data_IF_085497662860
#
_entry.id   IF_085497662860
#
_cell.length_a   1.000
_cell.length_b   1.000
_cell.length_c   1.000
_cell.angle_alpha   90.00
_cell.angle_beta   90.00
_cell.angle_gamma   90.00
#
_symmetry.space_group_name_H-M   'P 1'
#
loop_
_entity.id
_entity.type
_entity.pdbx_description
1 polymer ?
#
# COMPACT_ATOMS: atom_id res chain seq x y z
N UNK A 1 -18.48 -25.67 28.87
CA UNK A 1 -17.21 -24.49 28.37
C UNK A 1 -17.29 -23.98 27.55
N UNK A 2 -17.07 -22.51 26.72
CA UNK A 2 -17.14 -22.03 25.81
C UNK A 2 -15.12 -22.09 25.65
N UNK A 3 -15.21 -22.38 23.69
CA UNK A 3 -13.84 -22.05 23.24
C UNK A 3 -13.74 -21.34 22.42
N UNK A 4 -12.69 -20.79 23.13
CA UNK A 4 -12.34 -19.35 21.99
C UNK A 4 -11.51 -19.58 21.32
N UNK A 5 -10.54 -20.46 21.53
CA UNK A 5 -9.01 -20.93 20.43
C UNK A 5 -10.01 -22.23 19.55
N UNK A 6 -9.83 -22.23 18.78
CA UNK A 6 -9.88 -22.81 17.63
C UNK A 6 -8.85 -24.25 16.79
N UNK A 7 -8.89 -24.74 16.36
CA UNK A 7 -8.11 -25.09 15.55
C UNK A 7 -7.72 -24.45 14.37
N UNK A 8 -6.14 -24.49 13.74
CA UNK A 8 -5.76 -24.08 12.80
C UNK A 8 -6.49 -23.67 11.04
N UNK A 9 -7.59 -24.82 10.69
CA UNK A 9 -8.16 -25.03 9.62
C UNK A 9 -9.54 -24.20 9.87
N UNK A 10 -10.31 -23.92 11.25
CA UNK A 10 -11.31 -23.14 10.78
C UNK A 10 -10.65 -21.41 10.71
N UNK A 11 -9.64 -21.05 11.13
CA UNK A 11 -9.16 -20.11 11.00
C UNK A 11 -8.57 -19.69 9.60
N UNK A 12 -8.12 -20.52 8.84
CA UNK A 12 -8.19 -20.44 7.40
C UNK A 12 -9.43 -20.40 6.61
N UNK A 13 -9.86 -21.20 6.69
CA UNK A 13 -11.22 -21.29 6.26
C UNK A 13 -12.11 -19.72 6.28
N UNK A 14 -12.34 -19.31 7.47
CA UNK A 14 -12.82 -18.17 7.82
C UNK A 14 -11.88 -17.27 6.89
N UNK A 15 -10.67 -17.17 6.67
CA UNK A 15 -9.80 -15.87 6.09
C UNK A 15 -10.28 -16.36 4.24
N UNK A 16 -10.28 -17.30 4.13
CA UNK A 16 -10.23 -17.69 2.66
C UNK A 16 -11.95 -17.33 2.47
N UNK A 17 -12.74 -17.53 3.69
CA UNK A 17 -14.68 -17.37 3.23
C UNK A 17 -14.36 -16.02 2.94
N UNK A 18 -13.08 -15.00 3.83
CA UNK A 18 -13.55 -13.73 3.62
C UNK A 18 -12.82 -13.04 2.80
N UNK A 19 -11.94 -13.60 2.12
CA UNK A 19 -11.05 -13.57 0.42
C UNK A 19 -12.43 -13.99 -0.43
N UNK A 20 -12.93 -14.78 -0.90
CA UNK A 20 -13.65 -14.79 -1.80
C UNK A 20 -15.25 -13.80 -1.50
N UNK A 21 -15.63 -13.67 -0.67
CA UNK A 21 -16.69 -12.53 -0.55
C UNK A 21 -15.96 -11.26 -1.21
N UNK A 22 -15.26 -10.84 -0.45
CA UNK A 22 -14.27 -9.53 -1.00
C UNK A 22 -14.39 -9.49 -2.09
N UNK A 23 -13.59 -10.51 -2.60
CA UNK A 23 -13.44 -10.93 -4.02
C UNK A 23 -14.52 -10.58 -5.28
N UNK A 24 -15.85 -11.16 -4.59
CA UNK A 24 -16.97 -11.47 -5.36
C UNK A 24 -17.87 -9.96 -5.22
N UNK A 25 -18.03 -9.15 -3.90
CA UNK A 25 -18.43 -7.87 -3.97
C UNK A 25 -17.33 -6.36 -4.85
N UNK A 26 -16.49 -7.12 -4.71
CA UNK A 26 -15.65 -5.93 -5.62
C UNK A 26 -15.94 -6.11 -7.36
N UNK A 27 -15.83 -7.79 -7.33
CA UNK A 27 -16.15 -7.55 -9.03
C UNK A 27 -17.65 -7.35 -9.23
N UNK A 28 -18.49 -7.61 -8.30
CA UNK A 28 -19.80 -6.66 -9.13
C UNK A 28 -20.12 -5.59 -8.72
N UNK A 29 -19.18 -5.06 -7.51
CA UNK A 29 -20.00 -3.54 -7.49
C UNK A 29 -18.92 -2.82 -8.35
N UNK A 30 -17.79 -3.27 -8.96
CA UNK A 30 -17.25 -2.40 -10.39
C UNK A 30 -17.68 -3.00 -11.75
N UNK A 31 -18.54 -3.63 -12.05
CA UNK A 31 -19.11 -4.53 -13.06
C UNK A 31 -20.39 -3.20 -12.93
N UNK A 32 -20.78 -3.15 -11.79
CA UNK A 32 -22.77 -2.39 -11.50
C UNK A 32 -22.15 -0.96 -12.24
N UNK A 33 -20.70 -0.24 -11.71
CA UNK A 33 -20.42 1.24 -11.86
C UNK A 33 -20.14 1.13 -13.02
N UNK A 34 -19.68 0.19 -13.81
CA UNK A 34 -19.49 0.37 -15.44
C UNK A 34 -20.56 0.08 -16.34
N UNK A 35 -21.55 -0.40 -15.93
CA UNK A 35 -22.94 -1.35 -16.71
C UNK A 35 -23.50 0.37 -16.75
N UNK A 36 -23.52 0.98 -15.71
CA UNK A 36 -24.73 2.58 -15.72
C UNK A 36 -23.89 3.50 -16.58
N UNK A 37 -22.88 3.32 -17.34
CA UNK A 37 -22.11 3.94 -18.15
C UNK A 37 -21.65 3.31 -19.50
N UNK A 38 -22.57 1.97 -19.69
CA UNK A 38 -22.79 1.43 -21.22
C UNK A 38 -22.96 1.79 -22.24
N UNK A 39 -24.06 2.83 -22.61
CA UNK A 39 -24.10 3.88 -23.50
C UNK A 39 -23.24 4.81 -24.12
N UNK A 40 -22.50 5.18 -22.90
CA UNK A 40 -21.56 6.55 -22.94
C UNK A 40 -20.53 5.82 -23.48
N UNK A 41 -19.96 4.22 -23.23
CA UNK A 41 -18.68 3.99 -23.71
C UNK A 41 -18.81 2.93 -25.02
N UNK A 42 -20.05 2.48 -25.29
CA UNK A 42 -20.24 1.68 -26.48
C UNK A 42 -20.38 3.07 -27.34
N UNK A 43 -21.09 4.23 -27.09
CA UNK A 43 -20.82 5.32 -27.92
C UNK A 43 -19.52 5.92 -28.33
N UNK A 44 -18.47 5.94 -27.54
CA UNK A 44 -17.11 6.34 -27.92
C UNK A 44 -16.44 5.52 -28.62
N UNK A 45 -16.56 4.08 -28.14
CA UNK A 45 -16.01 2.89 -28.69
C UNK A 45 -17.06 1.47 -29.16
N UNK A 46 -17.87 1.71 -30.22
CA UNK A 46 -18.70 1.08 -30.84
C UNK A 46 -17.78 -0.67 -31.39
N UNK A 47 -16.74 -0.72 -31.47
CA UNK A 47 -16.42 -1.65 -32.13
C UNK A 47 -15.74 -2.99 -30.76
N UNK A 48 -16.02 -2.02 -29.45
CA UNK A 48 -15.33 -3.23 -28.25
C UNK A 48 -16.50 -3.93 -27.81
N UNK A 49 -15.95 -4.99 -27.74
CA UNK A 49 -16.75 -5.67 -26.75
C UNK A 49 -16.40 -5.57 -24.93
N UNK A 50 -17.60 -4.58 -24.93
CA UNK A 50 -17.68 -4.18 -23.51
C UNK A 50 -17.64 -5.16 -22.66
N UNK A 51 -18.40 -5.99 -22.37
CA UNK A 51 -18.68 -7.22 -21.03
C UNK A 51 -17.41 -7.45 -21.22
N UNK A 52 -16.66 -8.22 -22.12
CA UNK A 52 -15.23 -8.43 -22.34
C UNK A 52 -14.48 -8.01 -21.65
N UNK A 53 -14.21 -6.23 -21.86
CA UNK A 53 -13.02 -5.58 -21.21
C UNK A 53 -13.79 -4.98 -19.89
N UNK A 54 -15.23 -5.07 -19.62
CA UNK A 54 -15.22 -4.95 -18.18
C UNK A 54 -14.78 -6.13 -17.26
N UNK A 55 -15.17 -7.28 -17.71
CA UNK A 55 -14.43 -8.22 -17.01
C UNK A 55 -13.12 -8.39 -17.15
N UNK A 56 -12.23 -8.14 -18.05
CA UNK A 56 -10.86 -7.76 -17.86
C UNK A 56 -10.40 -6.73 -16.95
N UNK A 57 -11.24 -5.84 -17.03
CA UNK A 57 -11.13 -4.71 -15.43
C UNK A 57 -11.61 -5.22 -14.05
N UNK A 58 -12.21 -5.67 -14.13
CA UNK A 58 -12.66 -6.42 -12.72
C UNK A 58 -11.29 -7.25 -12.23
N UNK A 59 -11.27 -8.52 -13.78
CA UNK A 59 -10.29 -9.30 -13.09
C UNK A 59 -9.20 -9.09 -12.60
N UNK A 60 -8.56 -7.44 -13.11
CA UNK A 60 -7.20 -7.00 -12.67
C UNK A 60 -7.23 -6.89 -11.14
N UNK A 61 -8.85 -6.22 -10.79
CA UNK A 61 -8.82 -5.62 -9.77
C UNK A 61 -8.55 -6.95 -8.46
N UNK A 62 -9.09 -7.58 -9.09
CA UNK A 62 -9.46 -8.65 -8.16
C UNK A 62 -8.29 -9.55 -7.98
N UNK A 63 -7.49 -10.05 -9.17
CA UNK A 63 -6.11 -10.32 -8.96
C UNK A 63 -5.05 -9.82 -7.79
N UNK A 64 -5.49 -8.46 -7.98
CA UNK A 64 -4.25 -7.50 -7.10
C UNK A 64 -5.08 -8.06 -5.61
N UNK A 65 -6.14 -8.01 -5.30
CA UNK A 65 -6.84 -8.24 -3.98
C UNK A 65 -6.37 -9.57 -3.41
N UNK A 66 -6.60 -10.63 -4.51
CA UNK A 66 -6.16 -11.73 -4.10
C UNK A 66 -4.58 -12.04 -3.50
N UNK A 67 -3.77 -11.54 -4.57
CA UNK A 67 -2.63 -11.40 -4.32
C UNK A 67 -2.05 -10.73 -2.77
N UNK A 68 -2.86 -9.33 -2.06
CA UNK A 68 -2.66 -9.04 -0.88
C UNK A 68 -3.44 -9.50 -0.15
N UNK A 69 -4.33 -10.62 -0.61
CA UNK A 69 -5.03 -11.38 0.38
C UNK A 69 -4.10 -12.75 1.30
N UNK A 70 -3.40 -13.18 0.45
CA UNK A 70 -2.12 -14.21 0.11
C UNK A 70 -1.15 -13.57 1.00
N UNK A 71 -0.39 -12.08 0.56
CA UNK A 71 0.72 -11.61 1.37
C UNK A 71 -0.04 -12.16 3.28
N UNK A 72 -0.53 -11.29 3.37
CA UNK A 72 -1.34 -10.97 4.60
C UNK A 72 -2.31 -12.34 5.29
N UNK A 73 -2.42 -13.12 4.59
CA UNK A 73 -2.99 -14.76 5.06
C UNK A 73 -1.92 -14.90 6.64
N UNK A 74 -1.21 -15.51 6.43
CA UNK A 74 -0.37 -16.10 7.49
C UNK A 74 -0.15 -14.88 8.71
N UNK A 75 -0.15 -13.83 8.79
CA UNK A 75 0.29 -13.12 9.80
C UNK A 75 -1.73 -12.43 10.50
N UNK A 76 -2.49 -12.31 9.47
CA UNK A 76 -3.86 -12.59 9.86
C UNK A 76 -4.66 -13.55 10.89
N UNK A 77 -4.22 -14.72 9.88
CA UNK A 77 -4.94 -15.87 10.88
C UNK A 77 -3.53 -16.01 12.46
N UNK A 78 -2.62 -15.87 12.69
CA UNK A 78 -1.61 -15.43 13.59
C UNK A 78 -2.26 -14.93 14.70
N UNK A 79 -2.37 -13.37 14.03
CA UNK A 79 -3.23 -12.64 15.04
C UNK A 79 -4.47 -12.74 15.69
N UNK A 80 -5.26 -13.42 14.99
CA UNK A 80 -6.58 -14.38 15.39
C UNK A 80 -6.64 -15.29 16.20
N UNK A 81 -6.05 -16.47 16.14
CA UNK A 81 -5.69 -17.28 16.92
C UNK A 81 -4.71 -16.52 18.29
N UNK A 82 -3.95 -15.86 17.96
CA UNK A 82 -2.80 -15.32 19.60
C UNK A 82 -4.13 -14.60 19.98
N UNK A 83 -4.99 -14.00 19.47
CA UNK A 83 -6.24 -13.09 20.23
C UNK A 83 -7.13 -13.65 20.64
N UNK A 84 -7.59 -15.19 20.02
CA UNK A 84 -8.64 -16.24 20.79
C UNK A 84 -7.87 -16.87 21.75
N UNK A 85 -6.48 -17.18 22.12
CA UNK A 85 -5.29 -17.82 23.12
C UNK A 85 -5.07 -16.95 24.13
N UNK A 86 -5.46 -15.66 23.84
CA UNK A 86 -5.03 -14.75 25.35
C UNK A 86 -6.32 -14.90 25.71
N UNK A 87 -7.66 -14.53 25.06
CA UNK A 87 -9.14 -14.67 26.36
C UNK A 87 -9.31 -16.15 26.33
N UNK A 88 -9.05 -17.51 25.61
CA UNK A 88 -8.87 -18.44 26.26
C UNK A 88 -8.05 -18.74 27.96
N UNK A 89 -6.80 -18.48 27.90
CA UNK A 89 -6.00 -18.48 28.88
C UNK A 89 -6.70 -17.75 30.03
N UNK A 90 -6.91 -16.03 29.84
CA UNK A 90 -7.84 -15.21 30.66
C UNK A 90 -9.29 -16.06 31.25
N UNK A 91 -9.64 -16.54 30.79
CA UNK A 91 -11.16 -17.41 31.14
C UNK A 91 -10.17 -19.03 31.52
N UNK A 92 -9.53 -19.59 31.12
CA UNK A 92 -9.05 -20.71 31.93
C UNK A 92 -8.32 -20.54 33.33
N UNK A 93 -7.37 -19.60 33.34
CA UNK A 93 -6.82 -19.19 34.79
C UNK A 93 -7.54 -18.13 35.82
N UNK A 94 -8.96 -17.85 35.24
CA UNK A 94 -9.31 -16.63 36.23
C UNK A 94 -10.03 -18.25 37.58
N UNK A 95 -9.53 -17.46 38.72
CA UNK A 95 -9.89 -18.11 39.72
C UNK A 95 -11.53 -17.63 40.59
N UNK A 96 -12.01 -18.28 41.26
CA UNK A 96 -13.89 -18.17 41.73
C UNK A 96 -12.99 -17.22 43.46
N UNK A 97 -13.73 -16.14 43.31
CA UNK A 97 -13.07 -15.71 44.81
C UNK A 97 -14.08 -16.46 45.78
N UNK A 98 -12.93 -16.85 46.89
CA UNK A 98 -13.51 -17.77 48.21
C UNK A 98 -14.88 -17.29 48.89
N UNK A 99 -15.07 -17.78 49.74
CA UNK A 99 -15.87 -17.82 51.21
C UNK A 99 -17.26 -17.33 50.68
N UNK A 100 -17.62 -17.16 49.36
CA UNK A 100 -19.16 -17.08 48.78
C UNK A 100 -20.13 -17.29 49.76
N UNK A 101 -20.71 -17.00 50.38
CA UNK A 101 -21.74 -17.07 50.80
C UNK A 101 -22.96 -16.56 50.59
N UNK A 102 -24.15 -17.26 50.61
CA UNK A 102 -25.88 -16.29 50.15
C UNK A 102 -26.09 -15.08 50.39
N UNK A 103 -25.81 -14.02 50.41
CA UNK A 103 -26.30 -12.77 50.84
C UNK A 103 -27.52 -13.05 51.51
N UNK A 104 -28.82 -14.46 51.19
CA UNK A 104 -29.99 -13.86 51.39
C UNK A 104 -29.90 -14.56 52.93
N UNK A 105 -29.40 -15.79 52.96
CA UNK A 105 -29.69 -17.01 54.17
C UNK A 105 -27.96 -17.66 54.46
N UNK A 106 -27.21 -16.54 54.17
CA UNK A 106 -25.91 -17.33 54.54
C UNK A 106 -25.44 -18.36 54.42
N UNK A 107 -25.75 -18.92 53.57
CA UNK A 107 -25.50 -20.52 53.32
C UNK A 107 -24.42 -20.64 52.54
N UNK A 108 -23.69 -21.84 52.20
CA UNK A 108 -22.51 -22.09 51.37
C UNK A 108 -23.58 -22.27 49.52
N UNK A 109 -22.56 -22.04 48.91
CA UNK A 109 -23.11 -21.05 47.45
C UNK A 109 -21.93 -22.72 46.73
N UNK A 110 -22.49 -23.14 45.27
CA UNK A 110 -21.63 -23.72 44.51
C UNK A 110 -21.41 -22.81 42.92
N UNK A 111 -20.16 -23.05 42.39
CA UNK A 111 -20.14 -22.35 40.93
C UNK A 111 -20.92 -22.96 39.92
N UNK A 112 -21.90 -22.26 38.97
CA UNK A 112 -23.34 -22.59 38.07
C UNK A 112 -22.21 -22.35 37.05
N UNK A 113 -21.65 -21.60 36.85
CA UNK A 113 -21.10 -20.84 35.39
C UNK A 113 -19.93 -19.82 35.70
N UNK A 114 -19.21 -20.02 34.48
CA UNK A 114 -17.77 -19.39 34.38
C UNK A 114 -17.93 -17.84 32.62
N UNK A 115 -18.17 -17.11 33.16
CA UNK A 115 -18.23 -16.62 31.69
C UNK A 115 -17.01 -15.12 31.34
N UNK A 116 -16.72 -15.21 30.53
CA UNK A 116 -15.77 -13.87 29.92
C UNK A 116 -17.40 -12.60 29.52
N UNK A 117 -16.86 -11.68 30.36
CA UNK A 117 -17.52 -10.86 29.83
C UNK A 117 -16.67 -9.97 28.67
N UNK A 118 -17.06 -8.65 27.65
CA UNK A 118 -16.26 -8.29 27.07
C UNK A 118 -15.17 -8.44 26.44
N UNK A 119 -15.27 -9.79 25.80
CA UNK A 119 -14.75 -10.63 25.05
C UNK A 119 -13.51 -9.76 24.18
N UNK A 120 -13.80 -8.80 23.46
CA UNK A 120 -13.49 -8.24 22.69
C UNK A 120 -12.86 -6.25 23.02
N UNK A 121 -13.20 -6.21 24.41
CA UNK A 121 -12.49 -5.27 24.39
C UNK A 121 -11.63 -5.16 25.14
N UNK A 122 -10.87 -4.21 25.82
CA UNK A 122 -9.28 -4.04 25.78
C UNK A 122 -9.07 -4.59 27.40
N UNK A 123 -9.87 -4.80 28.23
CA UNK A 123 -10.01 -5.70 29.72
C UNK A 123 -11.27 -6.27 29.99
N UNK A 124 -11.11 -7.80 29.21
CA UNK A 124 -12.25 -8.69 29.19
C UNK A 124 -12.16 -9.25 30.90
N UNK A 125 -13.26 -9.06 31.61
CA UNK A 125 -13.69 -9.37 33.00
C UNK A 125 -14.03 -10.72 32.93
N UNK A 126 -13.59 -12.03 34.03
CA UNK A 126 -14.47 -12.99 34.26
C UNK A 126 -15.23 -13.05 35.36
N UNK A 127 -16.36 -13.45 34.96
CA UNK A 127 -17.43 -13.55 36.43
C UNK A 127 -17.84 -14.91 36.40
N UNK A 128 -18.44 -15.59 38.05
CA UNK A 128 -18.72 -16.64 38.29
C UNK A 128 -19.97 -17.06 39.15
N UNK A 129 -21.05 -17.44 37.85
CA UNK A 129 -21.97 -17.42 38.69
C UNK A 129 -22.27 -18.34 39.57
N UNK A 130 -22.56 -17.78 40.99
CA UNK A 130 -23.13 -18.51 42.38
C UNK A 130 -24.25 -19.08 42.57
N UNK A 131 -24.82 -20.00 42.93
CA UNK A 131 -26.42 -21.04 43.38
C UNK A 131 -26.17 -21.26 44.44
N UNK A 132 -26.78 -21.05 45.53
CA UNK A 132 -26.87 -20.72 47.27
C UNK A 132 -27.62 -22.67 47.05
N UNK A 133 -26.70 -23.00 47.53
CA UNK A 133 -27.39 -24.25 47.73
C UNK A 133 -28.55 -24.70 48.53
N UNK A 134 -28.84 -23.38 49.34
CA UNK A 134 -30.38 -23.93 50.10
C UNK A 134 -31.54 -22.91 49.37
N UNK A 135 -31.45 -21.99 49.06
CA UNK A 135 -32.72 -21.16 48.57
C UNK A 135 -32.38 -21.09 47.08
N UNK A 136 -31.26 -21.90 46.05
CA UNK A 136 -31.62 -21.53 44.66
C UNK A 136 -31.13 -20.05 44.15
N UNK A 137 -31.38 -18.92 45.46
CA UNK A 137 -31.03 -17.79 44.41
C UNK A 137 -29.22 -17.61 43.96
N UNK A 138 -29.66 -16.80 43.26
CA UNK A 138 -28.13 -16.76 42.23
C UNK A 138 -27.79 -15.30 42.37
N UNK A 139 -25.95 -15.21 42.56
CA UNK A 139 -24.88 -13.99 43.13
C UNK A 139 -24.35 -14.49 41.79
N UNK A 140 -23.63 -12.92 40.76
CA UNK A 140 -22.80 -13.17 40.31
C UNK A 140 -21.42 -12.28 40.94
N UNK A 141 -20.23 -12.30 40.86
CA UNK A 141 -18.96 -11.71 41.40
C UNK A 141 -18.20 -11.99 39.89
N UNK A 142 -17.57 -10.66 39.96
CA UNK A 142 -15.99 -11.24 39.03
C UNK A 142 -15.25 -11.47 39.64
N UNK A 143 -14.02 -12.07 38.89
CA UNK A 143 -13.07 -12.75 40.06
C UNK A 143 -11.79 -12.08 40.79
N UNK A 144 -12.31 -10.54 41.07
CA UNK A 144 -11.87 -9.55 42.35
C UNK A 144 -12.94 -9.40 43.36
N UNK A 145 -14.31 -10.44 43.07
CA UNK A 145 -14.97 -11.17 44.15
C UNK A 145 -15.78 -9.53 44.30
N UNK A 146 -15.25 -8.66 43.63
CA UNK A 146 -16.26 -7.11 43.17
C UNK A 146 -17.81 -8.10 42.84
N UNK A 147 -19.39 -7.76 43.16
CA UNK A 147 -20.61 -7.59 42.24
C UNK A 147 -20.62 -7.51 41.34
N UNK A 148 -21.16 -8.12 39.90
CA UNK A 148 -21.85 -8.07 39.28
C UNK A 148 -23.06 -7.22 39.24
N UNK A 149 -23.34 -6.09 39.07
CA UNK A 149 -24.61 -5.38 39.39
C UNK A 149 -24.60 -4.55 37.80
N UNK A 150 -26.04 -5.56 37.20
CA UNK A 150 -26.89 -5.29 36.36
C UNK A 150 -27.39 -3.81 36.15
N UNK A 151 -27.33 -2.96 35.94
CA UNK A 151 -27.43 -1.36 35.72
C UNK A 151 -28.77 -1.49 35.05
N UNK A 152 -29.82 -1.41 35.77
CA UNK A 152 -31.24 -1.51 35.09
C UNK A 152 -31.15 -0.34 34.04
N UNK A 153 -31.70 -0.46 32.86
CA UNK A 153 -31.61 0.58 31.95
C UNK A 153 -32.99 1.91 32.51
N UNK A 154 -32.63 3.53 32.42
CA UNK A 154 -33.73 4.07 32.67
C UNK A 154 -34.35 4.66 31.93
N UNK A 155 -36.07 4.92 31.78
CA UNK A 155 -36.31 5.34 30.86
C UNK A 155 -36.19 6.73 30.39
N UNK A 156 -35.84 7.02 29.55
CA UNK A 156 -35.49 8.58 28.79
C UNK A 156 -36.65 9.38 28.86
N UNK A 157 -38.01 9.30 29.34
CA UNK A 157 -38.80 10.24 29.73
C UNK A 157 -38.79 10.13 31.11
N UNK A 158 -38.75 9.16 31.99
CA UNK A 158 -39.56 9.31 32.90
C UNK A 158 -38.33 9.19 34.17
N UNK A 159 -37.00 8.97 33.58
CA UNK A 159 -35.54 8.33 34.54
C UNK A 159 -35.98 7.59 35.81
N UNK A 160 -36.90 6.99 35.74
CA UNK A 160 -37.14 5.85 36.46
C UNK A 160 -36.78 4.59 35.91
N UNK A 161 -36.31 3.76 36.15
CA UNK A 161 -36.11 2.38 35.95
C UNK A 161 -36.87 1.61 35.17
N UNK A 162 -36.61 0.96 34.23
CA UNK A 162 -37.89 0.17 33.47
C UNK A 162 -37.50 -1.01 33.97
N UNK A 163 -38.85 -1.18 33.79
CA UNK A 163 -39.14 -2.94 34.12
C UNK A 163 -39.65 -3.88 33.20
N UNK A 164 -39.14 -5.11 33.47
CA UNK A 164 -39.37 -6.41 32.63
C UNK A 164 -40.18 -7.21 32.90
N UNK A 165 -40.75 -7.61 31.85
CA UNK A 165 -41.42 -8.90 31.93
C UNK A 165 -40.95 -10.12 30.79
N UNK A 166 -40.97 -11.35 30.77
CA UNK A 166 -40.65 -12.32 30.32
C UNK A 166 -41.65 -13.19 29.97
N UNK A 167 -42.26 -13.56 28.89
CA UNK A 167 -43.41 -14.92 28.43
C UNK A 167 -42.39 -15.30 27.37
N UNK A 168 -42.14 -17.01 28.24
CA UNK A 168 -42.08 -18.34 26.96
C UNK A 168 -43.10 -18.73 26.50
N UNK A 169 -43.13 -19.20 24.92
CA UNK A 169 -44.20 -19.95 24.61
C UNK A 169 -43.46 -20.80 23.81
N UNK A 170 -42.72 -22.09 24.16
CA UNK A 170 -42.47 -23.20 23.57
C UNK A 170 -40.79 -22.30 22.61
N UNK A 171 -40.58 -22.24 21.60
CA UNK A 171 -39.53 -21.43 21.37
C UNK A 171 -39.19 -20.09 21.22
N UNK A 172 -40.73 -19.39 21.29
CA UNK A 172 -40.23 -18.04 21.32
C UNK A 172 -40.44 -17.68 23.08
N UNK A 173 -39.56 -16.42 23.12
CA UNK A 173 -39.55 -15.70 23.96
C UNK A 173 -39.32 -14.49 23.95
N UNK A 174 -40.80 -13.82 24.26
CA UNK A 174 -40.89 -12.33 24.35
C UNK A 174 -41.11 -11.50 25.61
N UNK A 175 -39.97 -10.66 25.51
CA UNK A 175 -39.45 -10.04 26.60
C UNK A 175 -39.92 -8.36 26.60
N UNK A 176 -40.55 -7.68 27.61
CA UNK A 176 -41.04 -6.63 27.48
C UNK A 176 -41.08 -6.04 28.91
N UNK A 177 -39.83 -4.60 27.56
CA UNK A 177 -39.96 -3.72 28.78
C UNK A 177 -40.86 -2.50 28.88
N UNK A 178 -40.99 -1.84 30.11
CA UNK A 178 -41.87 -0.67 29.92
C UNK A 178 -41.68 0.16 30.90
N UNK A 179 -41.89 1.51 30.85
CA UNK A 179 -41.70 2.72 32.13
C UNK A 179 -43.03 1.93 33.09
N UNK A 180 -42.88 1.91 34.34
CA UNK A 180 -44.05 1.89 35.19
C UNK A 180 -44.71 3.34 34.99
N UNK A 181 -44.26 4.48 35.12
CA UNK A 181 -44.75 6.28 35.33
C UNK A 181 -45.26 6.49 33.68
N UNK A 182 -44.63 6.04 32.52
CA UNK A 182 -44.90 6.61 31.45
C UNK A 182 -45.71 5.27 30.29
N UNK A 183 -45.98 5.61 29.45
CA UNK A 183 -46.81 4.81 28.49
C UNK A 183 -45.35 4.18 27.61
N UNK A 184 -44.26 4.58 27.87
CA UNK A 184 -42.97 3.76 27.10
C UNK A 184 -42.90 2.10 27.88
N UNK A 185 -43.22 1.21 26.64
CA UNK A 185 -43.10 -0.28 25.72
C UNK A 185 -42.40 -0.48 24.94
N UNK A 186 -41.87 -1.35 25.28
CA UNK A 186 -40.72 -1.66 24.01
C UNK A 186 -41.26 -3.75 23.92
N UNK A 187 -41.28 -4.04 23.32
CA UNK A 187 -41.54 -5.66 23.28
C UNK A 187 -40.48 -6.72 22.21
N UNK A 188 -39.12 -7.06 22.57
CA UNK A 188 -38.52 -7.93 21.62
C UNK A 188 -39.07 -9.21 21.68
N UNK A 189 -39.06 -10.06 20.36
CA UNK A 189 -39.39 -12.07 20.33
C UNK A 189 -38.30 -12.08 19.68
N UNK A 190 -37.68 -12.51 20.75
CA UNK A 190 -36.38 -14.25 19.94
C UNK A 190 -36.87 -15.33 19.65
N UNK A 191 -37.26 -15.53 19.01
CA UNK A 191 -37.41 -16.71 17.75
C UNK A 191 -36.65 -17.89 17.66
N UNK A 192 -36.23 -18.78 18.25
CA UNK A 192 -34.98 -20.01 18.28
C UNK A 192 -35.06 -20.60 17.67
N UNK A 193 -36.19 -21.24 16.33
CA UNK A 193 -36.37 -21.36 15.48
C UNK A 193 -35.93 -20.95 14.31
N UNK A 194 -36.37 -19.28 13.84
CA UNK A 194 -35.80 -18.50 13.07
C UNK A 194 -34.53 -18.51 13.18
N UNK A 195 -34.12 -18.17 14.20
CA UNK A 195 -32.68 -18.23 14.47
C UNK A 195 -31.87 -19.21 13.94
N UNK A 196 -32.45 -20.33 14.51
CA UNK A 196 -31.17 -21.85 13.70
C UNK A 196 -31.89 -22.05 12.22
N UNK A 197 -32.93 -21.84 11.79
CA UNK A 197 -33.34 -21.73 9.94
C UNK A 197 -31.75 -20.63 9.90
N UNK A 198 -31.74 -19.54 10.17
CA UNK A 198 -30.98 -18.74 9.50
C UNK A 198 -29.42 -18.95 9.88
N UNK A 199 -28.71 -19.36 10.56
CA UNK A 199 -28.04 -19.79 10.85
C UNK A 199 -27.69 -21.42 10.00
N UNK A 200 -28.22 -22.11 9.51
CA UNK A 200 -28.32 -23.29 8.59
C UNK A 200 -28.40 -22.37 7.16
N UNK A 201 -29.38 -21.65 7.06
CA UNK A 201 -28.97 -20.76 5.59
C UNK A 201 -27.63 -20.43 5.21
N UNK A 202 -27.14 -19.90 6.39
CA UNK A 202 -26.21 -18.95 5.74
C UNK A 202 -24.94 -19.81 6.38
N UNK A 203 -24.28 -21.13 6.78
CA UNK A 203 -23.64 -21.99 6.87
C UNK A 203 -23.76 -22.76 5.51
N UNK A 204 -24.81 -22.72 4.90
CA UNK A 204 -25.33 -23.45 3.96
C UNK A 204 -24.69 -22.69 2.35
N UNK A 205 -24.66 -21.10 2.70
CA UNK A 205 -24.63 -20.14 1.63
C UNK A 205 -23.04 -20.14 1.71
N UNK A 206 -22.31 -20.04 3.06
CA UNK A 206 -20.62 -19.90 3.48
C UNK A 206 -20.04 -21.42 2.30
N UNK A 207 -20.84 -22.55 2.77
CA UNK A 207 -20.35 -23.50 2.46
C UNK A 207 -20.27 -23.81 0.59
N UNK A 208 -21.39 -23.33 0.10
CA UNK A 208 -21.83 -22.84 -1.72
C UNK A 208 -20.62 -22.15 -2.07
N UNK A 209 -20.47 -20.85 -1.35
CA UNK A 209 -19.76 -19.77 -1.88
C UNK A 209 -17.79 -20.75 -1.33
N UNK A 210 -17.54 -21.39 -0.64
CA UNK A 210 -16.09 -21.49 -0.54
C UNK A 210 -16.15 -22.80 -1.53
N UNK A 211 -16.93 -24.05 -2.35
CA UNK A 211 -16.90 -24.98 -2.95
C UNK A 211 -16.80 -24.63 -4.31
N UNK A 212 -17.57 -23.16 -4.57
CA UNK A 212 -17.56 -22.73 -5.95
C UNK A 212 -16.17 -21.79 -6.06
N UNK A 213 -15.77 -21.04 -5.27
CA UNK A 213 -14.85 -19.85 -5.77
C UNK A 213 -13.74 -20.03 -4.92
N UNK A 214 -13.46 -21.27 -4.32
CA UNK A 214 -12.34 -21.23 -3.29
C UNK A 214 -10.80 -21.24 -4.06
N UNK A 215 -10.95 -22.13 -5.35
CA UNK A 215 -9.30 -22.71 -5.97
C UNK A 215 -9.55 -21.47 -6.90
N UNK A 216 -10.83 -20.30 -7.02
CA UNK A 216 -10.55 -19.57 -8.31
C UNK A 216 -9.38 -18.01 -7.43
N UNK A 217 -10.37 -18.01 -6.12
CA UNK A 217 -9.88 -16.31 -5.20
C UNK A 217 -9.22 -16.51 -4.25
N UNK A 218 -8.71 -17.95 -3.86
CA UNK A 218 -7.53 -18.08 -2.87
C UNK A 218 -6.34 -18.66 -3.27
N UNK A 219 -5.28 -18.13 -3.34
CA UNK A 219 -4.24 -18.46 -3.69
C UNK A 219 -3.25 -19.44 -2.97
N UNK A 220 -2.66 -20.59 -3.52
CA UNK A 220 -1.88 -21.53 -2.88
C UNK A 220 -0.51 -21.10 -2.72
N UNK A 221 0.30 -21.78 -2.07
CA UNK A 221 1.75 -21.68 -1.84
C UNK A 221 2.04 -22.09 -2.92
N UNK A 222 2.11 -22.32 -3.95
CA UNK A 222 2.65 -22.71 -5.52
C UNK A 222 2.54 -21.55 -6.36
N UNK A 223 1.15 -21.38 -6.13
CA UNK A 223 0.73 -19.73 -7.01
C UNK A 223 0.98 -18.40 -6.51
N UNK A 224 0.86 -18.42 -5.27
CA UNK A 224 0.74 -16.90 -4.28
C UNK A 224 1.97 -16.49 -4.90
N UNK A 225 3.47 -16.94 -4.09
CA UNK A 225 4.64 -16.80 -4.92
C UNK A 225 4.86 -15.92 -6.28
N UNK A 226 4.50 -16.73 -6.90
CA UNK A 226 4.26 -16.06 -8.37
C UNK A 226 4.20 -14.85 -8.83
N UNK A 227 2.48 -15.20 -8.18
CA UNK A 227 1.25 -13.75 -8.41
C UNK A 227 2.37 -12.72 -7.72
N UNK A 228 2.84 -13.01 -6.85
CA UNK A 228 3.41 -11.57 -5.68
C UNK A 228 4.74 -11.53 -6.52
N UNK A 229 5.53 -11.97 -6.77
CA UNK A 229 6.75 -11.58 -7.52
C UNK A 229 6.52 -10.78 -8.86
N UNK A 230 5.46 -11.24 -9.62
CA UNK A 230 4.82 -10.78 -11.27
C UNK A 230 4.53 -9.47 -10.88
N UNK A 231 3.57 -8.90 -9.63
CA UNK A 231 3.07 -7.51 -9.11
C UNK A 231 4.03 -6.93 -8.76
N UNK A 232 4.75 -7.67 -8.02
CA UNK A 232 5.82 -6.48 -7.56
C UNK A 232 7.28 -6.05 -8.72
N UNK A 233 7.63 -7.05 -9.55
CA UNK A 233 7.76 -6.87 -10.96
C UNK A 233 7.32 -5.70 -11.76
N UNK A 234 5.78 -5.57 -11.93
CA UNK A 234 5.49 -4.24 -12.51
C UNK A 234 5.52 -3.19 -11.82
N UNK A 235 5.33 -3.21 -10.64
CA UNK A 235 5.39 -1.93 -10.05
C UNK A 235 6.34 -1.11 -9.83
N UNK A 236 7.66 -2.11 -10.07
CA UNK A 236 9.44 -1.87 -9.72
C UNK A 236 9.33 -1.22 -11.40
N UNK A 237 9.25 -1.52 -12.65
CA UNK A 237 8.78 -0.92 -13.56
C UNK A 237 8.51 0.35 -14.07
N UNK A 238 7.41 0.54 -13.15
CA UNK A 238 6.44 1.36 -13.17
C UNK A 238 7.26 2.45 -12.46
N UNK A 239 7.43 2.35 -11.41
CA UNK A 239 8.97 3.36 -10.56
C UNK A 239 9.94 3.96 -11.66
N UNK A 240 10.54 2.77 -12.32
CA UNK A 240 11.90 3.49 -13.43
C UNK A 240 11.03 4.14 -14.75
N UNK A 241 10.04 3.74 -15.19
CA UNK A 241 9.03 4.53 -16.06
C UNK A 241 8.96 5.91 -15.84
N UNK A 242 8.51 6.54 -14.67
CA UNK A 242 8.33 7.93 -14.23
C UNK A 242 9.75 8.11 -13.75
N UNK A 243 10.32 7.66 -13.23
CA UNK A 243 11.80 7.82 -12.82
C UNK A 243 12.48 8.71 -14.32
N UNK A 244 12.58 7.85 -15.55
CA UNK A 244 12.61 8.01 -16.73
C UNK A 244 11.70 9.26 -17.23
N UNK A 245 10.88 9.05 -17.65
CA UNK A 245 9.74 10.13 -17.77
C UNK A 245 10.30 11.70 -17.05
N UNK A 246 10.49 11.49 -15.81
CA UNK A 246 11.35 12.73 -15.00
C UNK A 246 12.47 12.98 -15.44
N UNK A 247 13.41 12.40 -15.82
CA UNK A 247 14.75 12.78 -16.40
C UNK A 247 14.43 13.26 -17.76
N UNK A 248 13.47 12.53 -18.58
CA UNK A 248 13.30 13.45 -20.27
C UNK A 248 12.41 14.10 -19.84
N UNK A 249 12.23 14.67 -19.08
CA UNK A 249 11.49 16.17 -18.89
C UNK A 249 12.02 17.26 -18.74
N UNK A 250 13.35 16.83 -18.02
CA UNK A 250 14.38 17.43 -17.51
C UNK A 250 15.12 18.57 -18.39
N UNK A 251 14.94 19.86 -18.12
CA UNK A 251 15.44 20.68 -19.29
C UNK A 251 17.07 20.46 -19.74
N UNK A 252 17.94 20.54 -18.65
CA UNK A 252 19.15 20.32 -18.55
C UNK A 252 19.74 18.83 -19.75
N UNK A 253 18.71 17.65 -18.92
CA UNK A 253 18.85 16.81 -19.90
C UNK A 253 18.25 16.89 -21.34
N UNK A 254 17.88 17.36 -21.74
CA UNK A 254 16.87 17.81 -23.01
C UNK A 254 17.90 18.87 -23.92
N UNK A 255 18.63 19.43 -23.11
CA UNK A 255 19.95 20.53 -23.85
C UNK A 255 21.16 19.26 -23.77
N UNK A 256 21.49 18.52 -23.06
CA UNK A 256 22.48 17.75 -23.74
C UNK A 256 22.39 16.86 -24.18
N UNK A 257 21.41 16.02 -24.25
CA UNK A 257 20.45 15.08 -25.37
C UNK A 257 20.91 16.20 -26.82
N UNK A 258 20.83 17.24 -27.13
CA UNK A 258 20.55 18.08 -28.26
C UNK A 258 22.43 18.52 -29.19
N UNK A 259 23.16 18.14 -28.07
CA UNK A 259 24.47 18.48 -28.23
C UNK A 259 25.07 17.57 -29.28
N UNK A 260 26.00 18.24 -30.19
CA UNK A 260 26.03 17.19 -31.16
C UNK A 260 27.46 16.92 -30.97
N UNK A 261 27.16 15.24 -31.15
CA UNK A 261 28.86 14.25 -31.12
C UNK A 261 29.25 14.67 -32.01
N UNK A 262 30.56 15.79 -32.10
CA UNK A 262 31.65 15.78 -33.04
C UNK A 262 32.73 14.89 -32.98
N UNK A 263 32.84 14.45 -34.57
CA UNK A 263 33.89 13.38 -34.36
C UNK A 263 35.43 14.30 -34.24
N UNK A 264 36.93 14.13 -34.40
CA UNK A 264 37.73 14.59 -34.31
C UNK A 264 38.02 15.27 -36.24
N UNK A 265 37.36 14.71 -36.85
CA UNK A 265 37.63 15.07 -38.27
C UNK A 265 37.23 16.25 -38.73
N UNK A 266 35.88 16.30 -37.92
CA UNK A 266 34.77 17.34 -37.76
C UNK A 266 34.99 18.33 -36.62
N UNK A 267 35.66 17.91 -35.83
CA UNK A 267 35.92 19.35 -34.79
C UNK A 267 37.48 20.05 -35.74
N UNK A 268 38.53 19.18 -36.67
CA UNK A 268 38.84 19.89 -37.03
C UNK A 268 38.52 21.09 -37.89
N UNK A 269 37.59 20.52 -38.71
CA UNK A 269 36.89 21.56 -39.67
C UNK A 269 36.06 22.98 -39.09
N UNK A 270 35.40 22.23 -37.95
CA UNK A 270 35.05 23.42 -37.25
C UNK A 270 35.63 24.53 -36.58
N UNK A 271 36.43 24.16 -36.05
CA UNK A 271 38.03 25.38 -35.22
C UNK A 271 37.98 25.49 -36.42
N UNK A 272 38.87 25.24 -37.75
CA UNK A 272 39.70 25.69 -38.50
C UNK A 272 38.76 27.19 -39.34
N UNK A 273 37.34 26.47 -39.53
CA UNK A 273 36.57 27.51 -40.11
C UNK A 273 36.26 28.89 -38.98
N UNK A 274 36.05 28.68 -37.87
CA UNK A 274 35.73 29.64 -37.12
C UNK A 274 36.99 30.72 -36.91
N UNK A 275 38.21 29.87 -36.92
CA UNK A 275 39.50 31.03 -36.07
C UNK A 275 40.32 31.56 -37.68
N UNK A 276 40.01 31.26 -38.79
CA UNK A 276 40.47 31.99 -39.84
C UNK A 276 40.12 33.27 -40.59
N UNK A 277 38.98 33.46 -40.09
CA UNK A 277 38.18 35.12 -40.56
C UNK A 277 39.22 35.54 -39.57
N UNK A 278 39.61 35.70 -38.86
CA UNK A 278 40.58 36.44 -37.32
C UNK A 278 41.74 36.50 -37.40
N UNK A 279 41.89 35.61 -38.62
CA UNK A 279 43.77 35.48 -39.24
C UNK A 279 44.98 34.55 -38.55
N UNK A 280 43.96 33.58 -37.82
CA UNK A 280 44.41 32.59 -37.17
C UNK A 280 44.70 31.36 -38.19
N UNK A 281 45.93 30.89 -38.33
CA UNK A 281 45.91 29.80 -39.44
C UNK A 281 47.25 28.42 -39.16
N UNK A 282 46.93 27.56 -39.82
CA UNK A 282 47.62 26.47 -39.95
C UNK A 282 47.66 25.85 -38.39
N UNK A 283 46.01 25.51 -38.10
CA UNK A 283 45.81 24.76 -37.18
C UNK A 283 46.06 23.41 -36.88
N UNK A 284 46.66 22.77 -36.30
CA UNK A 284 47.02 21.55 -36.10
C UNK A 284 46.77 20.69 -34.58
N UNK A 285 46.33 20.09 -34.69
CA UNK A 285 45.96 18.99 -33.83
C UNK A 285 46.91 18.10 -33.43
N UNK A 286 47.55 17.64 -32.33
CA UNK A 286 48.29 16.86 -31.20
C UNK A 286 48.06 15.17 -31.33
N UNK A 287 49.03 14.38 -30.47
CA UNK A 287 48.50 13.29 -30.32
C UNK A 287 47.02 13.19 -29.17
N UNK A 288 46.21 12.63 -29.47
CA UNK A 288 44.75 12.51 -28.88
C UNK A 288 45.29 11.63 -27.61
N UNK A 289 45.13 12.43 -25.90
CA UNK A 289 45.34 11.55 -24.88
C UNK A 289 44.09 10.63 -24.78
N UNK A 290 44.05 9.43 -24.74
CA UNK A 290 43.24 8.48 -24.51
C UNK A 290 42.86 8.41 -22.96
N UNK A 291 41.98 8.43 -22.38
CA UNK A 291 41.59 8.67 -20.77
C UNK A 291 40.40 8.50 -20.37
N UNK A 292 39.72 8.97 -19.32
CA UNK A 292 38.15 9.29 -19.25
C UNK A 292 37.51 9.83 -19.61
N UNK A 293 38.76 11.01 -20.31
CA UNK A 293 37.87 11.77 -21.41
C UNK A 293 38.95 11.57 -22.38
N UNK A 294 38.65 12.13 -24.13
CA UNK A 294 39.73 12.14 -25.15
C UNK A 294 40.04 13.94 -24.81
N UNK A 295 41.36 13.79 -24.72
CA UNK A 295 41.75 15.09 -24.61
C UNK A 295 42.59 15.29 -26.17
N UNK A 296 42.77 16.77 -26.66
CA UNK A 296 43.74 17.11 -27.69
C UNK A 296 44.19 18.09 -27.54
N UNK A 297 46.02 18.12 -27.99
CA UNK A 297 46.49 19.62 -28.30
C UNK A 297 46.34 20.42 -29.59
N UNK A 298 46.17 21.28 -29.39
CA UNK A 298 46.00 22.63 -30.70
C UNK A 298 46.62 23.80 -30.76
N UNK A 299 47.78 23.93 -31.79
CA UNK A 299 48.76 24.90 -32.25
C UNK A 299 47.95 25.62 -33.46
N UNK A 300 48.32 26.63 -33.35
CA UNK A 300 47.87 27.71 -34.53
C UNK A 300 48.69 29.06 -34.53
N UNK A 301 49.04 29.75 -36.03
CA UNK A 301 49.83 30.85 -36.19
C UNK A 301 48.55 31.80 -35.90
N UNK A 302 49.53 33.13 -35.39
CA UNK A 302 48.09 34.51 -35.46
C UNK A 302 49.14 35.49 -36.33
N UNK A 303 48.42 35.65 -37.56
CA UNK A 303 49.29 36.35 -39.10
C UNK A 303 48.97 38.10 -38.48
N UNK A 304 48.55 38.08 -37.14
CA UNK A 304 48.27 39.81 -37.03
C UNK A 304 49.59 40.54 -36.37
N UNK A 305 50.58 40.89 -37.11
CA UNK A 305 51.68 41.56 -36.40
C UNK A 305 51.12 42.58 -35.41
N UNK A 306 49.96 43.22 -35.10
CA UNK A 306 49.80 44.73 -34.54
C UNK A 306 48.99 43.74 -33.36
N UNK A 307 49.10 42.08 -33.65
CA UNK A 307 47.97 41.89 -32.53
C UNK A 307 48.64 41.41 -30.80
N UNK A 308 48.87 42.48 -29.68
CA UNK A 308 48.86 42.16 -28.43
C UNK A 308 48.37 40.61 -27.93
N UNK A 309 49.56 40.41 -27.56
CA UNK A 309 49.23 38.46 -26.91
C UNK A 309 48.11 38.54 -26.09
N UNK A 310 47.19 39.02 -24.92
CA UNK A 310 46.74 39.38 -24.52
C UNK A 310 44.92 39.33 -25.38
N UNK A 311 45.04 39.97 -26.47
CA UNK A 311 44.03 40.16 -27.64
C UNK A 311 43.94 38.96 -28.17
N UNK A 312 45.33 38.54 -28.56
CA UNK A 312 45.16 37.54 -29.50
C UNK A 312 44.56 35.65 -28.69
N UNK A 313 45.04 35.83 -27.64
CA UNK A 313 44.58 34.43 -26.90
C UNK A 313 43.08 34.68 -26.29
N UNK A 314 42.41 35.83 -25.98
CA UNK A 314 40.85 36.24 -25.74
C UNK A 314 40.11 36.21 -27.41
N UNK A 315 40.95 36.35 -27.97
CA UNK A 315 40.05 36.14 -29.30
C UNK A 315 39.19 34.99 -29.56
N UNK A 316 41.05 33.96 -29.74
CA UNK A 316 40.90 32.59 -29.71
C UNK A 316 39.97 32.33 -29.44
N UNK A 317 39.74 32.24 -27.79
CA UNK A 317 39.34 31.65 -26.83
C UNK A 317 37.95 31.64 -26.66
N UNK A 318 37.74 33.11 -27.54
CA UNK A 318 36.53 33.52 -27.70
C UNK A 318 35.74 32.72 -28.48
N UNK A 319 36.15 32.81 -29.97
CA UNK A 319 36.04 32.33 -31.20
C UNK A 319 35.43 30.31 -31.21
N UNK A 320 36.65 29.76 -30.59
CA UNK A 320 36.73 28.49 -30.12
C UNK A 320 35.58 28.24 -28.91
N UNK A 321 35.40 28.66 -27.88
CA UNK A 321 34.47 28.55 -27.30
C UNK A 321 32.93 28.59 -27.97
N UNK A 322 32.71 29.38 -28.97
CA UNK A 322 31.65 29.69 -29.65
C UNK A 322 31.26 28.79 -30.44
N UNK A 323 32.42 28.10 -31.52
CA UNK A 323 32.29 27.45 -32.22
C UNK A 323 31.98 26.15 -31.88
N UNK A 324 32.02 25.85 -30.34
CA UNK A 324 31.89 24.46 -29.84
C UNK A 324 30.93 24.34 -28.84
N UNK A 325 29.96 25.57 -28.54
CA UNK A 325 29.18 25.31 -27.80
C UNK A 325 27.85 24.49 -28.08
N UNK A 326 27.95 24.27 -29.40
CA UNK A 326 26.44 23.31 -29.15
C UNK A 326 27.48 21.92 -29.73
N UNK A 327 28.20 21.81 -29.33
CA UNK A 327 29.14 20.33 -29.76
C UNK A 327 29.47 19.68 -28.57
N UNK A 328 29.67 18.18 -27.94
CA UNK A 328 30.44 17.58 -27.29
C UNK A 328 32.27 18.08 -26.73
N UNK A 329 32.31 19.34 -27.14
CA UNK A 329 34.00 19.33 -27.21
C UNK A 329 34.36 20.85 -26.43
N UNK A 330 35.11 21.05 -25.54
CA UNK A 330 34.77 21.65 -24.60
C UNK A 330 36.58 22.31 -24.57
N UNK A 331 36.99 23.47 -24.57
CA UNK A 331 38.43 24.09 -24.24
C UNK A 331 38.69 24.38 -22.60
N UNK A 332 39.63 23.88 -22.43
CA UNK A 332 40.01 22.98 -21.04
C UNK A 332 40.44 24.70 -20.20
N UNK A 333 40.32 24.74 -18.60
CA UNK A 333 39.94 26.19 -17.94
C UNK A 333 41.75 26.53 -17.76
N UNK A 334 42.74 25.92 -18.33
CA UNK A 334 43.79 26.18 -18.65
C UNK A 334 44.33 27.07 -19.62
N UNK A 335 43.07 27.40 -20.70
CA UNK A 335 43.17 28.64 -21.66
C UNK A 335 44.42 28.13 -22.41
N UNK A 336 44.72 29.23 -23.06
CA UNK A 336 45.00 29.54 -24.55
C UNK A 336 46.64 29.99 -23.99
N UNK A 337 47.78 29.77 -24.64
CA UNK A 337 48.84 30.06 -24.16
C UNK A 337 49.20 30.69 -25.77
N UNK A 338 50.06 32.34 -25.75
CA UNK A 338 50.88 32.25 -26.79
C UNK A 338 52.17 32.28 -26.66
N UNK A 339 52.95 32.53 -27.70
CA UNK A 339 54.93 32.22 -27.75
C UNK A 339 54.95 32.97 -28.86
N UNK A 340 55.43 33.60 -29.60
CA UNK A 340 55.78 34.10 -30.62
C UNK A 340 55.23 34.35 -31.91
N UNK A 341 53.60 34.34 -31.56
CA UNK A 341 52.96 34.06 -32.78
C UNK A 341 52.07 32.91 -33.01
N UNK A 342 52.88 32.22 -32.13
CA UNK A 342 52.09 30.55 -32.49
C UNK A 342 50.90 30.44 -30.79
N UNK A 343 50.23 30.32 -30.69
CA UNK A 343 48.95 29.93 -30.00
C UNK A 343 48.70 28.66 -30.02
N UNK A 344 48.56 28.28 -28.48
CA UNK A 344 48.38 26.64 -28.33
C UNK A 344 47.21 26.50 -27.06
N UNK A 345 46.73 25.32 -27.23
CA UNK A 345 45.96 25.23 -26.10
C UNK A 345 45.08 23.42 -26.13
N UNK A 346 44.06 23.38 -25.42
CA UNK A 346 43.89 21.73 -25.32
C UNK A 346 42.08 21.98 -25.39
N UNK A 347 41.74 20.41 -25.89
CA UNK A 347 39.88 20.17 -26.06
C UNK A 347 40.29 19.43 -25.72
N UNK A 348 38.20 19.25 -24.64
CA UNK A 348 38.42 18.21 -24.17
C UNK A 348 36.73 17.39 -24.37
N UNK A 349 36.98 16.45 -24.94
CA UNK A 349 35.65 15.48 -25.87
C UNK A 349 34.65 14.95 -24.37
N UNK A 350 33.43 15.09 -24.53
CA UNK A 350 32.26 14.73 -23.48
C UNK A 350 31.81 13.51 -24.07
N UNK A 351 31.36 12.18 -23.78
CA UNK A 351 30.57 11.24 -24.49
C UNK A 351 29.70 10.74 -23.81
N UNK A 352 29.71 10.79 -22.39
CA UNK A 352 28.75 9.93 -21.28
C UNK A 352 27.85 10.96 -21.12
N UNK A 353 26.57 10.61 -20.33
CA UNK A 353 25.57 11.31 -20.59
C UNK A 353 25.58 12.28 -19.48
N UNK A 354 26.11 11.35 -18.07
CA UNK A 354 26.53 12.56 -17.00
C UNK A 354 27.41 13.85 -17.64
N UNK A 355 28.13 13.30 -18.31
CA UNK A 355 29.35 14.52 -18.26
C UNK A 355 28.76 14.98 -19.49
N UNK A 356 28.08 15.26 -20.33
CA UNK A 356 27.10 16.02 -21.79
C UNK A 356 26.20 16.88 -20.48
N UNK A 357 25.49 16.20 -19.66
CA UNK A 357 24.40 17.18 -18.89
C UNK A 357 25.45 18.82 -18.16
N UNK A 358 26.31 17.42 -17.49
CA UNK A 358 27.58 18.88 -16.96
C UNK A 358 28.55 19.72 -17.32
N UNK A 359 28.22 19.78 -18.73
CA UNK A 359 28.47 20.72 -19.47
C UNK A 359 27.78 21.68 -19.80
N UNK A 360 25.83 21.23 -19.96
CA UNK A 360 25.04 22.23 -20.15
C UNK A 360 24.20 23.09 -18.72
N UNK A 361 24.46 22.12 -17.90
CA UNK A 361 24.16 23.01 -16.98
C UNK A 361 25.00 23.82 -16.38
#
# INVERSE_FOLDING_TARGET
MYSYLKDHSFYEDLYDLHTIEECLDWYWSLRKGMEKHRAELKAKEPETDFDKEVHKCCSYTVNTIKIQRYRRKKDSIAEWMEADRIRQEKLDNAEPPENILCHECHSPTKIMEKTLHDAYDKEPRVSFMFECLKCKKRQIFYEDGSPWDYEKPKCKKCQVELQTKYKKKGELLTITTFCPNCDFKEVDVLDSKKRREEQQKEEERKQKLFQEYHEEFCLNDEEGPKAVANLDGIVALAKEWKEQEKKEKDPVYQKAKQLKQVKLNQLKEIVTKAVAQEGYFDLEFGKPEMGKYVIIDFTATDSRDDRKEYNSTNTLKKLIKAALEDTNWRLMSEGIHYRLGIVSGRLKAYEREDDLIGIVS
#
